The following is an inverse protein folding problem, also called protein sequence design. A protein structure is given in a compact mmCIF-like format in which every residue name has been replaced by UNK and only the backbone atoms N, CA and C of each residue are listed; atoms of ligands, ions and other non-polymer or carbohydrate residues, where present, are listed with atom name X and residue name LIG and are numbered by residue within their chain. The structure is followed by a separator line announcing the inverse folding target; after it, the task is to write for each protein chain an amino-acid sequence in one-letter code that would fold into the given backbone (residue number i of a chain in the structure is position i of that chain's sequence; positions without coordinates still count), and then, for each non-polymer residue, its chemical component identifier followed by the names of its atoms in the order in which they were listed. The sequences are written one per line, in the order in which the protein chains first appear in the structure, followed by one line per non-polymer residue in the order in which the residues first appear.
data_IF_369996981338
#
_entry.id   IF_369996981338
#
_cell.length_a   1.000
_cell.length_b   1.000
_cell.length_c   1.000
_cell.angle_alpha   90.00
_cell.angle_beta   90.00
_cell.angle_gamma   90.00
#
_symmetry.space_group_name_H-M   'P 1'
#
loop_
_entity.id
_entity.type
_entity.pdbx_description
1 polymer ?
#
# COMPACT_ATOMS: atom_id res chain seq x y z
N UNK A 1 -8.44 -12.72 33.96
CA UNK A 1 -8.82 -11.05 33.04
C UNK A 1 -7.46 -11.37 32.58
N UNK A 2 -7.07 -11.57 31.23
CA UNK A 2 -5.94 -11.86 30.51
C UNK A 2 -5.30 -10.06 30.38
N UNK A 3 -4.13 -9.96 30.46
CA UNK A 3 -3.51 -9.04 30.44
C UNK A 3 -3.63 -8.39 28.61
N UNK A 4 -2.94 -7.17 28.87
CA UNK A 4 -3.19 -6.47 27.64
C UNK A 4 -2.42 -6.91 26.39
N UNK A 5 -0.98 -6.78 26.84
CA UNK A 5 -0.07 -7.78 26.93
C UNK A 5 -0.42 -9.61 25.82
N UNK A 6 -0.90 -10.26 26.67
CA UNK A 6 -1.62 -11.24 26.06
C UNK A 6 -2.26 -11.41 25.24
N UNK A 7 -3.15 -10.17 24.76
CA UNK A 7 -4.02 -9.92 23.87
C UNK A 7 -3.19 -9.72 22.69
N UNK A 8 -2.41 -9.04 22.44
CA UNK A 8 -1.22 -8.62 21.52
C UNK A 8 -0.50 -9.99 20.90
N UNK A 9 -0.14 -10.42 21.97
CA UNK A 9 0.61 -11.55 21.49
C UNK A 9 -0.19 -12.45 20.47
N UNK A 10 -1.96 -12.65 20.56
CA UNK A 10 -2.31 -13.73 19.55
C UNK A 10 -2.96 -12.75 18.39
N UNK A 11 -2.38 -11.19 18.20
CA UNK A 11 -2.97 -10.39 16.93
C UNK A 11 -2.36 -10.32 16.00
N UNK A 12 -2.71 -10.41 15.02
CA UNK A 12 -1.51 -10.23 13.46
C UNK A 12 -1.91 -9.21 12.64
N UNK A 13 -1.20 -8.19 13.02
CA UNK A 13 -1.45 -6.39 12.12
C UNK A 13 -1.04 -6.69 10.78
N UNK A 14 -2.07 -6.45 9.78
CA UNK A 14 -1.87 -6.13 8.63
C UNK A 14 -1.64 -4.51 8.08
N UNK A 15 -0.63 -4.28 7.54
CA UNK A 15 -0.69 -3.23 6.51
C UNK A 15 -0.39 -2.85 5.33
N UNK A 16 -1.20 -1.92 4.74
CA UNK A 16 -1.10 -1.50 3.50
C UNK A 16 -0.27 -1.03 3.77
N UNK A 17 0.91 -0.28 2.53
CA UNK A 17 2.27 0.52 2.26
C UNK A 17 2.19 1.46 1.92
N UNK A 18 1.83 1.94 0.49
CA UNK A 18 1.74 3.13 0.36
C UNK A 18 0.53 4.22 0.58
N UNK A 19 1.03 5.03 1.24
CA UNK A 19 -0.27 6.35 2.15
C UNK A 19 -0.30 5.48 3.48
N UNK A 20 0.38 4.45 3.82
CA UNK A 20 -0.31 3.88 5.50
C UNK A 20 1.18 3.74 6.14
N UNK A 21 2.35 3.46 5.67
CA UNK A 21 3.68 3.13 6.44
C UNK A 21 4.50 3.88 5.85
N UNK A 22 4.16 4.12 4.43
CA UNK A 22 5.19 4.62 4.01
C UNK A 22 4.93 6.25 2.87
N UNK A 23 5.23 7.47 2.72
CA UNK A 23 4.98 8.40 2.04
C UNK A 23 5.61 8.12 0.68
N UNK A 24 4.99 6.96 -0.04
CA UNK A 24 6.09 7.13 -1.36
C UNK A 24 5.87 7.86 -2.71
N UNK A 25 4.70 8.82 -2.78
CA UNK A 25 4.06 9.25 -3.85
C UNK A 25 5.09 10.39 -4.54
N UNK A 26 6.17 10.54 -3.73
CA UNK A 26 7.25 11.45 -4.75
C UNK A 26 8.41 10.27 -5.92
N UNK A 27 8.37 9.35 -5.57
CA UNK A 27 8.88 8.35 -6.14
C UNK A 27 8.23 7.63 -7.21
N UNK A 28 6.49 7.68 -6.72
CA UNK A 28 5.62 7.28 -7.66
C UNK A 28 5.46 8.42 -8.60
N UNK A 29 5.32 9.76 -8.99
CA UNK A 29 5.48 10.48 -9.65
C UNK A 29 6.34 10.54 -10.33
N UNK A 30 7.16 10.48 -9.49
CA UNK A 30 8.82 10.85 -10.66
C UNK A 30 8.47 9.48 -11.59
N UNK A 31 8.81 8.12 -11.27
CA UNK A 31 8.31 7.03 -12.26
C UNK A 31 7.28 7.24 -13.29
N UNK A 32 6.77 7.75 -12.96
CA UNK A 32 4.91 7.79 -13.71
C UNK A 32 5.36 8.86 -14.89
N UNK A 33 6.06 9.99 -14.61
CA UNK A 33 6.26 11.33 -15.23
C UNK A 33 7.51 10.52 -16.11
N UNK A 34 8.50 9.86 -15.53
CA UNK A 34 9.37 9.04 -16.64
C UNK A 34 9.01 8.70 -17.73
N UNK A 35 7.89 7.41 -17.33
CA UNK A 35 7.32 6.59 -18.32
C UNK A 35 6.36 7.87 -19.15
N UNK A 36 5.67 8.63 -18.84
CA UNK A 36 4.95 9.79 -19.62
C UNK A 36 5.39 10.70 -20.44
N UNK A 37 6.88 10.70 -20.02
CA UNK A 37 8.15 11.41 -21.04
C UNK A 37 8.42 10.91 -22.46
N UNK A 38 8.54 9.58 -22.20
CA UNK A 38 8.99 8.84 -23.45
C UNK A 38 7.69 8.80 -24.34
N UNK A 39 6.30 9.49 -24.13
CA UNK A 39 5.61 9.83 -25.18
C UNK A 39 5.53 11.31 -25.59
N UNK A 40 6.54 12.53 -25.03
CA UNK A 40 6.39 13.54 -24.71
C UNK A 40 5.63 14.73 -24.57
N UNK A 41 4.89 13.50 -23.18
CA UNK A 41 3.59 13.98 -22.33
C UNK A 41 4.66 15.22 -21.09
N UNK A 42 3.78 16.30 -20.31
CA UNK A 42 4.29 16.88 -19.98
C UNK A 42 4.61 16.46 -17.94
N UNK A 43 5.23 17.07 -17.70
CA UNK A 43 5.29 16.13 -16.32
C UNK A 43 3.80 16.29 -15.16
N UNK A 44 3.41 15.47 -14.65
CA UNK A 44 2.44 15.72 -13.87
C UNK A 44 3.05 16.17 -12.03
N UNK A 45 2.10 17.45 -11.45
CA UNK A 45 2.39 17.25 -10.12
C UNK A 45 2.08 16.59 -9.15
N UNK A 46 3.60 16.31 -8.27
CA UNK A 46 3.07 14.96 -6.67
C UNK A 46 2.07 15.44 -6.70
N UNK A 47 1.38 16.51 -5.60
CA UNK A 47 0.28 16.32 -5.43
C UNK A 47 -0.81 16.02 -6.14
N UNK A 48 -0.78 15.98 -7.51
CA UNK A 48 -2.29 14.95 -8.43
C UNK A 48 -1.86 13.93 -8.22
N UNK A 49 -0.67 13.39 -7.86
CA UNK A 49 -0.56 11.69 -8.49
C UNK A 49 -0.52 11.12 -7.13
N UNK A 50 -0.73 11.58 -6.20
CA UNK A 50 -1.33 11.19 -4.46
C UNK A 50 -2.45 10.48 -4.67
N UNK A 51 -3.45 10.84 -5.75
CA UNK A 51 -4.85 10.57 -5.50
C UNK A 51 -4.85 9.54 -6.81
N UNK A 52 -3.87 9.08 -7.24
CA UNK A 52 -4.01 8.29 -8.15
C UNK A 52 -3.18 6.96 -7.74
N UNK A 53 -2.39 6.93 -6.41
CA UNK A 53 -1.56 5.79 -5.85
C UNK A 53 -3.42 5.14 -5.06
N UNK A 54 -2.58 3.58 -5.51
CA UNK A 54 -3.47 2.89 -4.38
C UNK A 54 -3.68 1.60 -4.77
N UNK A 55 -4.20 1.88 -6.33
CA UNK A 55 -4.82 0.86 -7.62
C UNK A 55 -3.45 0.66 -8.24
N UNK A 56 -2.27 0.35 -8.27
CA UNK A 56 -0.84 -0.11 -8.77
C UNK A 56 -0.50 0.44 -9.91
N UNK A 57 0.95 0.20 -10.27
CA UNK A 57 1.58 0.81 -11.60
C UNK A 57 0.51 1.30 -12.97
N UNK A 58 -0.24 0.23 -13.56
CA UNK A 58 -1.39 0.19 -14.41
C UNK A 58 -2.40 1.25 -14.19
N UNK A 59 -2.73 1.59 -13.21
CA UNK A 59 -3.85 2.22 -13.16
C UNK A 59 -3.06 3.82 -12.82
N UNK A 60 -2.04 3.70 -11.88
CA UNK A 60 -1.51 5.35 -11.98
C UNK A 60 -0.93 5.82 -13.23
N UNK A 61 -0.48 5.10 -14.05
CA UNK A 61 -0.52 5.19 -15.58
C UNK A 61 -1.60 5.90 -16.38
N UNK A 62 -2.87 4.41 -16.47
CA UNK A 62 -3.99 5.39 -17.20
C UNK A 62 -4.73 6.65 -16.59
N UNK A 63 -4.47 7.08 -15.73
CA UNK A 63 -4.97 8.22 -14.85
C UNK A 63 -3.51 9.21 -15.59
N UNK A 64 -2.20 9.17 -15.30
CA UNK A 64 -1.54 9.74 -15.99
C UNK A 64 -1.71 10.43 -17.71
N UNK A 65 -2.14 9.17 -18.17
CA UNK A 65 -2.57 9.48 -19.66
C UNK A 65 -4.44 10.08 -19.71
N UNK A 66 -4.46 9.77 -19.08
CA UNK A 66 -6.31 10.56 -18.55
C UNK A 66 -6.29 12.11 -18.16
N UNK A 67 -5.03 12.21 -17.31
CA UNK A 67 -4.74 13.62 -17.09
C UNK A 67 -4.52 15.07 -18.26
N UNK A 68 -3.89 13.92 -19.39
CA UNK A 68 -3.73 14.41 -20.24
C UNK A 68 -4.50 14.63 -21.60
N UNK A 69 -5.70 14.30 -20.94
CA UNK A 69 -6.55 14.08 -21.79
C UNK A 69 -6.63 12.43 -23.33
N UNK A 70 -5.89 11.67 -22.83
CA UNK A 70 -5.74 10.52 -23.43
C UNK A 70 -6.36 9.20 -23.12
N UNK A 71 -7.31 8.77 -24.01
CA UNK A 71 -7.36 7.16 -23.40
C UNK A 71 -6.25 5.94 -23.70
N UNK A 72 -5.18 5.50 -23.37
CA UNK A 72 -4.59 4.94 -23.42
C UNK A 72 -4.89 3.36 -23.93
N UNK A 73 -4.26 2.75 -25.22
CA UNK A 73 -4.48 0.95 -25.24
C UNK A 73 -3.19 0.43 -24.35
N UNK A 74 -4.16 -0.87 -24.05
CA UNK A 74 -3.62 -1.78 -23.37
C UNK A 74 -2.27 -2.22 -23.59
N UNK A 75 -1.79 -1.86 -25.03
CA UNK A 75 -0.40 -2.37 -25.20
C UNK A 75 0.37 -0.70 -25.34
N UNK A 76 0.17 -0.02 -24.93
CA UNK A 76 0.83 1.13 -24.65
C UNK A 76 1.19 1.41 -23.34
N UNK A 77 0.31 0.62 -22.47
CA UNK A 77 0.07 0.43 -21.00
C UNK A 77 1.55 -1.13 -20.62
N UNK A 78 1.12 -2.01 -20.98
CA UNK A 78 2.14 -2.23 -21.17
C UNK A 78 3.60 -2.20 -21.40
N UNK A 79 3.92 -1.40 -22.56
CA UNK A 79 5.32 -1.10 -22.88
C UNK A 79 5.45 -0.41 -21.76
N UNK A 80 4.83 1.29 -21.25
CA UNK A 80 5.03 1.78 -20.22
C UNK A 80 5.14 2.03 -18.66
N UNK A 81 4.54 0.67 -18.62
CA UNK A 81 4.81 -0.08 -17.11
C UNK A 81 6.48 -0.55 -16.88
N UNK A 82 6.41 -0.99 -18.09
CA UNK A 82 8.15 -1.44 -17.96
C UNK A 82 8.94 -0.11 -17.74
N UNK A 83 9.01 0.94 -18.51
CA UNK A 83 9.65 1.86 -18.16
C UNK A 83 9.17 2.17 -16.79
N UNK A 84 7.98 2.53 -16.19
CA UNK A 84 7.83 2.64 -15.00
C UNK A 84 8.65 2.29 -13.64
N UNK A 85 8.35 0.67 -13.75
CA UNK A 85 9.18 -0.32 -13.00
C UNK A 85 10.82 0.30 -12.71
N UNK A 86 11.46 0.02 -14.20
CA UNK A 86 12.43 0.20 -14.46
C UNK A 86 13.06 1.67 -13.53
N UNK A 87 12.64 2.60 -13.96
CA UNK A 87 12.74 3.87 -12.91
C UNK A 87 12.64 3.69 -11.61
N UNK A 88 11.33 3.62 -11.23
CA UNK A 88 11.33 3.12 -9.96
C UNK A 88 11.72 2.27 -9.00
N UNK A 89 12.54 0.85 -9.70
CA UNK A 89 13.50 0.54 -8.40
C UNK A 89 14.10 0.92 -8.48
N UNK A 90 15.13 1.60 -9.76
CA UNK A 90 16.88 2.70 -9.40
C UNK A 90 16.13 3.66 -8.58
N UNK A 91 15.10 4.04 -7.91
CA UNK A 91 15.11 5.69 -7.46
C UNK A 91 13.90 5.53 -6.69
N UNK A 92 14.04 4.09 -5.75
CA UNK A 92 12.39 3.49 -5.08
C UNK A 92 12.56 4.28 -3.81
N UNK A 93 13.72 4.92 -3.18
CA UNK A 93 13.95 5.50 -1.69
C UNK A 93 14.20 6.79 -2.01
N UNK A 94 14.37 7.73 -3.31
CA UNK A 94 15.06 8.77 -3.86
C UNK A 94 14.34 10.03 -2.45
N UNK A 95 12.66 9.81 -2.32
CA UNK A 95 11.68 10.70 -1.55
C UNK A 95 10.93 9.74 -0.88
N UNK A 96 10.90 8.53 -1.07
CA UNK A 96 9.87 7.52 0.04
C UNK A 96 10.54 7.87 1.70
N UNK A 97 9.50 8.10 2.49
CA UNK A 97 9.82 7.60 4.01
C UNK A 97 9.00 7.30 4.16
N UNK A 98 9.15 7.05 5.74
CA UNK A 98 8.32 6.11 6.64
C UNK A 98 7.15 7.47 6.95
N UNK A 99 6.29 7.37 7.76
CA UNK A 99 5.51 8.13 7.75
C UNK A 99 5.97 8.46 9.67
N UNK A 100 5.37 9.92 9.82
CA UNK A 100 6.09 10.18 11.43
C UNK A 100 5.88 8.86 12.39
N UNK A 101 6.51 8.42 13.56
CA UNK A 101 6.30 7.52 13.85
C UNK A 101 5.82 5.93 13.66
N UNK A 102 5.44 5.64 12.60
CA UNK A 102 5.63 4.44 11.77
C UNK A 102 6.59 3.71 12.12
N UNK A 103 8.11 3.54 11.89
CA UNK A 103 8.39 2.55 12.19
C UNK A 103 8.58 2.71 14.12
N UNK A 104 8.25 3.13 14.93
CA UNK A 104 8.35 3.23 16.30
C UNK A 104 7.15 2.79 17.06
N UNK A 105 5.81 2.83 15.80
CA UNK A 105 4.84 1.77 16.30
C UNK A 105 5.10 0.82 15.61
N UNK A 106 4.97 0.42 14.64
CA UNK A 106 5.82 -1.21 14.54
C UNK A 106 6.82 -1.54 15.40
N UNK A 107 7.46 -0.95 15.91
CA UNK A 107 8.65 -1.71 17.12
C UNK A 107 7.83 -1.57 18.13
N UNK A 108 7.17 -0.95 18.84
CA UNK A 108 6.24 -0.64 20.17
C UNK A 108 5.76 -2.79 19.79
N UNK A 109 4.65 -2.95 18.64
CA UNK A 109 3.86 -3.74 18.38
C UNK A 109 4.49 -4.84 18.02
N UNK A 110 5.89 -4.99 17.78
CA UNK A 110 6.51 -5.94 17.78
C UNK A 110 7.06 -6.81 18.98
N UNK A 111 7.25 -5.37 20.17
CA UNK A 111 7.54 -6.04 21.03
C UNK A 111 6.69 -6.37 22.40
N UNK A 112 5.38 -5.85 22.05
CA UNK A 112 4.18 -6.86 22.45
C UNK A 112 3.34 -8.30 22.17
N UNK A 113 4.62 -8.43 20.72
CA UNK A 113 3.96 -10.03 20.37
C UNK A 113 3.55 -10.13 19.61
N UNK A 114 2.75 -8.88 18.49
CA UNK A 114 1.71 -8.92 17.45
C UNK A 114 2.94 -9.63 16.25
N UNK A 115 1.71 -10.16 15.39
CA UNK A 115 3.09 -10.86 14.52
C UNK A 115 2.36 -9.60 13.41
N UNK A 116 3.16 -8.73 12.58
CA UNK A 116 2.92 -8.12 11.43
C UNK A 116 2.84 -8.59 10.00
N UNK A 117 2.28 -8.29 8.96
CA UNK A 117 2.81 -8.15 7.66
C UNK A 117 2.58 -7.05 7.06
N UNK A 118 2.80 -6.79 5.62
CA UNK A 118 2.27 -6.51 4.88
C UNK A 118 0.90 -6.23 3.81
N UNK A 119 -0.22 -5.97 3.08
CA UNK A 119 -0.59 -6.60 2.15
C UNK A 119 -1.13 -5.25 1.36
N UNK A 120 -0.59 -5.07 0.20
CA UNK A 120 -0.36 -4.05 -0.57
C UNK A 120 -0.74 -4.38 -2.17
N UNK A 121 -1.24 -3.16 -2.89
CA UNK A 121 -1.30 -3.49 -4.56
C UNK A 121 0.13 -3.00 -4.82
N UNK A 122 0.94 -2.41 -4.62
CA UNK A 122 2.15 -2.57 -5.09
C UNK A 122 2.25 -3.97 -5.42
N UNK A 123 3.58 -4.36 -6.26
CA UNK A 123 3.98 -5.65 -6.61
C UNK A 123 4.89 -5.95 -5.50
N UNK A 124 5.10 -7.12 -5.51
CA UNK A 124 5.86 -7.50 -4.31
C UNK A 124 7.04 -7.54 -4.29
N UNK A 125 7.99 -7.53 -5.41
CA UNK A 125 9.66 -7.60 -5.44
C UNK A 125 9.59 -5.69 -5.34
N UNK A 126 8.70 -4.74 -5.51
CA UNK A 126 9.03 -3.42 -5.05
C UNK A 126 8.68 -2.86 -4.18
N UNK A 127 7.65 -3.96 -3.15
CA UNK A 127 6.98 -3.25 -2.02
C UNK A 127 8.49 -4.42 -1.15
N UNK A 128 9.06 -5.40 -1.45
CA UNK A 128 10.35 -6.01 -0.15
C UNK A 128 11.62 -5.03 -0.62
N UNK A 129 11.97 -4.69 -2.10
CA UNK A 129 13.23 -3.73 -2.20
C UNK A 129 12.84 -2.49 -1.52
N UNK A 130 11.74 -1.45 -1.24
CA UNK A 130 11.88 -0.72 -0.13
C UNK A 130 11.52 -0.65 0.86
N UNK A 131 10.85 -1.92 1.16
CA UNK A 131 11.14 -2.22 2.83
C UNK A 131 12.64 -2.40 3.20
N UNK A 132 13.39 -3.58 2.42
CA UNK A 132 14.76 -3.49 2.75
C UNK A 132 15.97 -2.02 2.59
N UNK A 133 15.30 -1.38 1.90
CA UNK A 133 15.97 0.29 1.54
C UNK A 133 15.56 0.49 3.08
N UNK A 134 14.72 1.07 3.43
CA UNK A 134 14.29 1.71 4.68
C UNK A 134 14.48 0.47 6.06
N UNK A 135 14.58 -0.09 6.11
CA UNK A 135 15.25 -1.34 7.12
C UNK A 135 14.03 -1.63 7.41
N UNK A 136 12.75 -1.87 6.75
CA UNK A 136 11.74 -1.99 7.67
C UNK A 136 11.26 -3.32 7.67
N UNK A 137 11.31 -4.12 6.63
CA UNK A 137 11.51 -5.44 6.27
C UNK A 137 11.70 -6.62 7.73
N UNK A 138 12.47 -6.08 8.75
CA UNK A 138 12.73 -6.82 9.36
C UNK A 138 11.60 -6.79 11.07
N UNK A 139 10.80 -5.90 10.42
CA UNK A 139 9.55 -5.99 11.18
C UNK A 139 8.19 -7.23 10.66
N UNK A 140 8.28 -7.48 9.38
CA UNK A 140 7.12 -8.53 8.96
C UNK A 140 7.30 -9.82 8.47
N UNK A 141 6.56 -10.44 9.08
CA UNK A 141 6.72 -12.22 8.86
C UNK A 141 6.44 -12.53 7.34
N UNK A 142 5.64 -11.53 7.29
CA UNK A 142 4.98 -11.60 5.71
C UNK A 142 5.01 -10.18 4.33
N UNK A 143 4.74 -10.75 3.81
CA UNK A 143 4.93 -9.07 2.62
C UNK A 143 3.85 -10.20 1.45
N UNK A 144 2.73 -9.33 1.25
CA UNK A 144 1.43 -9.85 -0.09
C UNK A 144 1.86 -8.73 -1.15
N UNK A 145 2.33 -8.80 -1.75
CA UNK A 145 1.99 -7.53 -3.00
C UNK A 145 0.90 -7.88 -4.27
N UNK A 146 0.15 -6.84 -4.37
CA UNK A 146 -0.77 -7.43 -5.47
C UNK A 146 -0.58 -7.84 -6.48
N UNK A 147 0.43 -8.93 -7.14
CA UNK A 147 0.70 -9.56 -7.80
C UNK A 147 0.85 -11.04 -7.08
N UNK A 148 1.11 -11.04 -5.77
CA UNK A 148 1.16 -12.58 -5.02
C UNK A 148 -0.47 -13.44 -4.66
N UNK A 149 -1.42 -12.46 -4.68
CA UNK A 149 -2.38 -13.33 -5.10
C UNK A 149 -3.30 -13.27 -6.62
N UNK A 150 -4.36 -14.18 -6.62
CA UNK A 150 -4.91 -14.44 -7.89
C UNK A 150 -5.47 -13.07 -8.08
N UNK A 151 -6.26 -12.20 -6.78
CA UNK A 151 -6.48 -10.42 -7.45
C UNK A 151 -5.85 -10.27 -6.47
N UNK A 152 -5.88 -8.88 -6.65
CA UNK A 152 -5.29 -7.62 -5.49
C UNK A 152 -6.67 -7.33 -4.98
N UNK A 153 -6.03 -6.60 -4.08
CA UNK A 153 -7.52 -5.57 -3.08
C UNK A 153 -7.84 -4.58 -3.77
N UNK A 154 -9.55 -4.91 -4.33
CA UNK A 154 -10.22 -5.03 -2.70
C UNK A 154 -10.77 -6.45 -2.61
N UNK A 155 -9.98 -7.30 -3.49
CA UNK A 155 -10.76 -8.74 -3.26
C UNK A 155 -9.86 -9.64 -2.15
N UNK A 156 -10.33 -10.18 -1.50
CA UNK A 156 -10.14 -10.80 0.26
C UNK A 156 -8.69 -11.56 0.32
N UNK A 157 -8.48 -12.18 -0.83
CA UNK A 157 -7.41 -13.22 -1.19
C UNK A 157 -5.69 -12.86 -0.53
N UNK A 158 -5.68 -11.25 -0.99
CA UNK A 158 -4.29 -11.16 -0.23
C UNK A 158 -4.11 -10.65 1.53
N UNK A 159 -5.61 -10.15 1.49
CA UNK A 159 -5.59 -10.47 2.78
C UNK A 159 -5.56 -11.45 3.95
N UNK A 160 -6.41 -12.61 3.54
CA UNK A 160 -6.13 -14.03 3.76
C UNK A 160 -4.66 -14.75 3.82
N UNK A 161 -3.84 -14.19 2.65
CA UNK A 161 -2.65 -14.71 2.64
C UNK A 161 -2.25 -13.90 3.59
N UNK A 162 -1.97 -12.89 3.72
CA UNK A 162 -1.31 -12.20 4.68
C UNK A 162 -1.46 -12.65 6.47
N UNK A 163 -3.04 -12.40 6.37
CA UNK A 163 -2.89 -13.24 7.84
C UNK A 163 -2.43 -14.51 8.40
N UNK A 164 -2.74 -15.27 7.05
CA UNK A 164 -1.76 -16.87 7.48
C UNK A 164 -2.71 -17.54 8.59
N UNK A 165 -2.10 -18.94 9.24
CA UNK A 165 -2.54 -19.31 9.94
C UNK A 165 -3.86 -18.50 10.96
N UNK A 166 -3.85 -17.26 11.21
CA UNK A 166 -4.23 -16.61 12.09
C UNK A 166 -5.76 -16.35 12.50
N UNK A 167 -6.47 -16.47 13.06
CA UNK A 167 -7.78 -16.65 13.08
C UNK A 167 -8.22 -15.04 12.93
N UNK A 168 -9.59 -14.79 11.90
CA UNK A 168 -9.58 -13.73 11.54
C UNK A 168 -9.94 -12.72 12.08
N UNK A 169 -10.39 -13.05 13.76
CA UNK A 169 -10.94 -12.66 14.69
C UNK A 169 -10.12 -11.91 14.80
N UNK A 170 -9.07 -12.34 15.06
CA UNK A 170 -7.50 -12.24 15.95
C UNK A 170 -6.59 -11.08 14.81
N UNK A 171 -7.29 -10.33 13.73
CA UNK A 171 -6.63 -9.99 12.76
C UNK A 171 -7.05 -8.46 12.71
N UNK A 172 -6.65 -7.61 12.81
CA UNK A 172 -6.78 -6.30 12.19
C UNK A 172 -5.55 -5.43 11.00
N UNK A 173 -6.49 -5.17 10.24
CA UNK A 173 -6.20 -4.34 8.81
C UNK A 173 -6.19 -2.82 9.12
N UNK A 174 -4.84 -2.36 8.91
CA UNK A 174 -4.85 -1.04 8.73
C UNK A 174 -4.87 -0.14 7.32
N UNK A 175 -5.08 0.64 6.64
CA UNK A 175 -5.16 1.26 5.40
C UNK A 175 -5.42 2.48 5.35
N UNK A 176 -5.33 3.35 4.29
CA UNK A 176 -5.74 4.69 4.16
C UNK A 176 -6.27 5.05 3.14
N UNK A 177 -7.32 3.61 2.56
CA UNK A 177 -8.52 4.17 1.43
C UNK A 177 -9.52 3.54 1.58
N UNK A 178 -10.51 3.62 0.44
CA UNK A 178 -11.42 2.51 0.46
C UNK A 178 -11.69 1.17 -0.29
N UNK A 179 -10.17 1.09 -0.92
CA UNK A 179 -9.64 -0.30 -1.02
C UNK A 179 -9.83 -1.22 -0.28
N UNK A 180 -8.45 -0.45 1.17
CA UNK A 180 -8.34 -1.37 1.90
C UNK A 180 -9.64 -1.44 3.31
N UNK A 181 -10.42 -0.68 3.19
CA UNK A 181 -12.18 -0.67 3.77
C UNK A 181 -12.52 -1.73 3.21
N UNK A 182 -12.84 -2.32 1.85
CA UNK A 182 -13.43 -3.56 1.21
C UNK A 182 -12.50 -4.70 1.41
N UNK A 183 -11.18 -4.48 0.95
CA UNK A 183 -10.59 -5.73 1.69
C UNK A 183 -11.04 -6.27 3.07
N UNK A 184 -10.63 -5.47 3.99
CA UNK A 184 -11.10 -5.84 5.19
C UNK A 184 -12.52 -6.64 5.18
N UNK A 185 -13.22 -6.15 5.30
CA UNK A 185 -14.55 -5.89 4.59
C UNK A 185 -15.26 -7.64 4.38
N UNK A 186 -14.73 -7.75 3.04
CA UNK A 186 -14.48 -8.66 2.74
C UNK A 186 -14.23 -9.83 3.18
N UNK A 187 -13.43 -9.95 4.31
CA UNK A 187 -12.89 -10.83 5.23
C UNK A 187 -13.23 -11.35 5.76
N UNK A 188 -14.14 -9.84 6.77
CA UNK A 188 -14.47 -9.89 7.79
C UNK A 188 -13.51 -9.59 8.92
N UNK A 189 -12.43 -9.34 8.72
CA UNK A 189 -11.36 -8.46 9.70
C UNK A 189 -11.77 -7.21 10.22
N UNK A 190 -11.13 -6.86 11.16
CA UNK A 190 -11.50 -5.22 11.72
C UNK A 190 -10.49 -4.40 10.80
N UNK A 191 -10.80 -3.33 10.49
CA UNK A 191 -10.29 -2.28 9.54
C UNK A 191 -10.33 -1.06 10.35
N UNK A 192 -8.90 -0.61 10.80
CA UNK A 192 -8.55 1.02 10.85
C UNK A 192 -7.79 1.79 9.58
N UNK A 193 -8.57 2.95 10.01
CA UNK A 193 -8.00 3.95 8.72
C UNK A 193 -7.11 5.01 9.32
N UNK A 194 -5.80 5.31 8.62
CA UNK A 194 -5.37 6.51 9.07
C UNK A 194 -5.71 7.67 7.57
N UNK A 195 -5.93 8.78 7.96
CA UNK A 195 -6.56 10.01 7.52
C UNK A 195 -5.69 10.79 6.49
N UNK A 196 -4.61 10.58 7.05
CA UNK A 196 -3.33 11.26 6.50
C UNK A 196 -2.85 10.81 4.94
N UNK A 197 -3.45 9.30 4.70
CA UNK A 197 -2.76 8.70 3.45
C UNK A 197 -2.83 9.83 2.24
N UNK A 198 -3.52 8.72 1.08
CA UNK A 198 -4.16 9.06 -0.25
C UNK A 198 -5.03 8.83 -0.96
N UNK A 199 -5.55 7.70 0.18
CA UNK A 199 -6.36 6.83 -0.46
C UNK A 199 -8.32 8.18 -0.47
N UNK A 200 -9.04 7.87 -1.48
CA UNK A 200 -10.77 8.01 -1.09
C UNK A 200 -11.11 7.78 -0.07
N UNK A 201 -11.70 8.59 0.49
CA UNK A 201 -12.31 7.82 1.86
C UNK A 201 -13.91 7.98 2.23
N UNK A 202 -14.47 7.60 0.54
CA UNK A 202 -15.97 7.91 0.51
C UNK A 202 -16.78 6.18 1.03
N UNK A 203 -16.47 5.93 1.34
CA UNK A 203 -16.90 4.40 2.37
C UNK A 203 -16.42 4.23 3.69
N UNK A 204 -15.91 5.46 4.40
CA UNK A 204 -15.81 5.66 5.81
C UNK A 204 -17.25 5.71 6.94
N UNK A 205 -17.26 4.50 7.00
CA UNK A 205 -18.42 4.89 8.05
C UNK A 205 -18.21 5.02 9.06
N UNK A 206 -18.82 5.84 10.38
CA UNK A 206 -18.39 6.14 11.45
C UNK A 206 -18.15 5.15 12.85
N UNK A 207 -18.67 3.95 12.00
CA UNK A 207 -18.05 2.73 13.24
C UNK A 207 -16.35 2.28 12.88
N UNK A 208 -16.06 2.52 11.70
CA UNK A 208 -14.73 2.22 11.45
C UNK A 208 -13.77 3.35 12.27
N UNK A 209 -12.73 2.46 13.20
CA UNK A 209 -11.76 3.74 13.88
C UNK A 209 -10.88 4.26 13.15
N UNK A 210 -10.51 5.50 13.30
CA UNK A 210 -9.71 6.43 12.67
C UNK A 210 -8.41 6.64 13.26
N UNK A 211 -6.92 7.21 12.65
CA UNK A 211 -5.89 7.45 13.54
C UNK A 211 -5.28 8.85 12.28
N UNK A 212 -5.07 10.11 12.70
CA UNK A 212 -4.17 11.44 11.93
C UNK A 212 -2.94 11.44 12.18
#
# INVERSE_FOLDING_TARGET
MISDNERLERLSIIFDLDGTLIDTAGDLAAAMNAALANDGLSAIPTNAVRHMVGFGAKAMLREGYKHHGITPENALIETRLADFLEHYNEHIDDYSRPFPHAEDALLELQRAGASLAVCTNKRESPAKLLLARLNLNKYFVRIVGGDTAEQPKPHPAPVLLAAGDTTLTNVIFIGDSDTDIHAAQATGVKCIVGTFGYGPLEQLEESIPTFS
#
